data_IF_703436158958
#
_entry.id   IF_703436158958
#
_cell.length_a   1.000
_cell.length_b   1.000
_cell.length_c   1.000
_cell.angle_alpha   90.00
_cell.angle_beta   90.00
_cell.angle_gamma   90.00
#
_symmetry.space_group_name_H-M   'P 1'
#
loop_
_entity.id
_entity.type
_entity.pdbx_description
1 polymer ?
#
# COMPACT_ATOMS: atom_id res chain seq x y z
N UNK A 1 23.74 -49.25 57.35
CA UNK A 1 22.18 -49.41 57.12
C UNK A 1 22.27 -47.92 56.45
N UNK A 2 21.88 -48.21 55.23
CA UNK A 2 21.57 -47.41 54.33
C UNK A 2 20.14 -46.30 54.62
N UNK A 3 20.48 -44.69 54.81
CA UNK A 3 19.09 -44.21 55.01
C UNK A 3 19.05 -43.14 53.81
N UNK A 4 17.67 -43.87 53.06
CA UNK A 4 17.62 -42.70 51.60
C UNK A 4 17.40 -41.12 51.74
N UNK A 5 17.46 -40.03 51.01
CA UNK A 5 16.66 -38.74 51.12
C UNK A 5 16.54 -38.72 49.43
N UNK A 6 15.44 -38.62 49.47
CA UNK A 6 14.32 -38.46 48.06
C UNK A 6 15.01 -37.15 47.24
N UNK A 7 14.80 -37.29 45.90
CA UNK A 7 15.04 -35.91 45.00
C UNK A 7 13.68 -35.72 44.69
N UNK A 8 12.95 -34.05 45.48
CA UNK A 8 12.04 -34.29 44.59
C UNK A 8 12.27 -33.08 43.26
N UNK A 9 11.74 -33.47 42.13
CA UNK A 9 11.50 -33.14 40.95
C UNK A 9 10.23 -32.38 40.11
N UNK A 10 10.57 -31.09 41.02
CA UNK A 10 9.65 -30.08 40.19
C UNK A 10 10.04 -29.50 38.95
N UNK A 11 8.31 -30.25 38.10
CA UNK A 11 8.14 -29.86 37.15
C UNK A 11 7.36 -28.82 36.70
N UNK A 12 8.39 -27.81 36.34
CA UNK A 12 7.58 -26.86 35.75
C UNK A 12 7.19 -26.80 34.20
N UNK A 13 5.81 -27.02 33.91
CA UNK A 13 5.21 -27.20 32.70
C UNK A 13 5.80 -25.89 31.89
N UNK A 14 6.21 -25.63 30.97
CA UNK A 14 6.78 -24.68 29.61
C UNK A 14 6.23 -25.03 29.02
N UNK A 15 4.43 -23.75 29.43
CA UNK A 15 3.72 -23.47 28.33
C UNK A 15 4.84 -22.56 26.85
N UNK A 16 4.96 -23.60 25.88
CA UNK A 16 5.30 -22.77 24.55
C UNK A 16 3.93 -21.85 24.25
N UNK A 17 3.84 -20.72 24.04
CA UNK A 17 3.14 -20.18 23.35
C UNK A 17 3.33 -20.07 21.41
N UNK A 18 2.61 -20.95 20.75
CA UNK A 18 2.60 -20.86 19.93
C UNK A 18 2.00 -19.27 19.05
N UNK A 19 3.08 -18.54 18.87
CA UNK A 19 3.17 -17.40 17.82
C UNK A 19 2.77 -17.91 16.74
N UNK A 20 1.22 -17.51 16.81
CA UNK A 20 0.68 -17.76 14.80
C UNK A 20 0.99 -16.79 14.37
N UNK A 21 2.24 -16.73 13.61
CA UNK A 21 2.58 -15.34 12.64
C UNK A 21 1.86 -15.79 11.70
N UNK A 22 0.88 -14.87 11.32
CA UNK A 22 -0.31 -14.82 10.29
C UNK A 22 0.96 -14.65 8.68
N UNK A 23 0.61 -15.46 7.90
CA UNK A 23 1.51 -15.69 6.62
C UNK A 23 1.60 -14.23 5.71
N UNK A 24 2.49 -13.37 5.39
CA UNK A 24 2.64 -12.35 4.77
C UNK A 24 1.73 -12.44 3.46
N UNK A 25 0.88 -11.72 3.33
CA UNK A 25 -0.02 -11.63 1.70
C UNK A 25 0.80 -11.50 0.57
N UNK A 26 0.67 -12.70 -0.01
CA UNK A 26 1.18 -12.51 -1.19
C UNK A 26 0.75 -11.52 -2.08
N UNK A 27 2.52 -10.75 -2.78
CA UNK A 27 2.30 -9.07 -3.43
C UNK A 27 3.10 -10.18 -4.70
N UNK A 28 3.20 -9.38 -5.82
CA UNK A 28 3.70 -9.12 -6.88
C UNK A 28 4.26 -7.91 -7.48
N UNK A 29 5.12 -7.36 -7.95
CA UNK A 29 5.27 -5.87 -8.15
C UNK A 29 6.90 -5.79 -7.01
N UNK A 30 6.99 -4.28 -7.00
CA UNK A 30 7.58 -3.44 -6.64
C UNK A 30 7.20 -2.33 -5.60
N UNK A 31 7.34 -2.02 -4.11
CA UNK A 31 7.36 -0.95 -3.16
C UNK A 31 8.59 -0.22 -3.26
N UNK A 32 8.47 0.30 -4.96
CA UNK A 32 9.75 1.27 -4.78
C UNK A 32 8.86 2.87 -5.45
N UNK A 33 9.54 4.34 -5.39
CA UNK A 33 8.66 5.10 -6.45
C UNK A 33 8.45 5.05 -7.68
N UNK A 34 7.30 5.45 -7.98
CA UNK A 34 6.43 5.25 -9.21
C UNK A 34 6.77 3.88 -9.62
N UNK A 35 6.64 2.92 -8.63
CA UNK A 35 6.17 1.30 -8.71
C UNK A 35 4.54 1.27 -8.51
N UNK A 36 4.56 -0.13 -8.99
CA UNK A 36 3.06 -1.01 -8.91
C UNK A 36 3.68 -2.28 -8.38
N UNK A 37 2.15 -2.65 -7.47
CA UNK A 37 1.61 -4.06 -6.51
C UNK A 37 0.61 -4.10 -6.90
N UNK A 38 0.16 -5.38 -7.18
CA UNK A 38 -0.06 -5.99 -6.67
C UNK A 38 -0.83 -7.10 -6.06
N UNK A 39 -1.70 -7.24 -5.08
CA UNK A 39 -2.00 -7.38 -4.17
C UNK A 39 -3.70 -8.67 -4.35
N UNK A 40 -3.77 -9.72 -3.18
CA UNK A 40 -5.02 -10.09 -3.20
C UNK A 40 -5.50 -10.57 -1.66
N UNK A 41 -6.74 -10.16 -1.48
CA UNK A 41 -7.48 -9.95 -0.19
C UNK A 41 -8.84 -10.78 -0.44
N UNK A 42 -9.69 -11.06 0.63
CA UNK A 42 -10.96 -11.55 0.35
C UNK A 42 -11.83 -11.02 -0.70
N UNK A 43 -12.67 -11.64 -1.21
CA UNK A 43 -13.75 -11.17 -1.73
C UNK A 43 -14.81 -10.25 -0.79
N UNK A 44 -15.20 -8.74 -1.34
CA UNK A 44 -16.04 -7.99 -0.72
C UNK A 44 -15.02 -7.35 0.32
N UNK A 45 -13.67 -7.23 0.73
CA UNK A 45 -12.68 -6.66 1.53
C UNK A 45 -12.66 -5.48 0.94
N UNK A 46 -12.31 -3.93 1.91
CA UNK A 46 -11.87 -2.85 1.93
C UNK A 46 -10.80 -2.79 2.03
N UNK A 47 -9.18 -1.75 0.71
CA UNK A 47 -8.04 -1.86 0.43
C UNK A 47 -8.53 -0.50 1.01
N UNK A 48 -7.41 0.12 1.73
CA UNK A 48 -6.91 1.70 2.19
C UNK A 48 -5.71 1.76 2.25
N UNK A 49 -4.80 2.71 1.29
CA UNK A 49 -3.87 2.99 1.52
C UNK A 49 -3.74 4.49 1.83
N UNK A 50 -2.83 4.93 3.12
CA UNK A 50 -2.52 5.97 3.85
C UNK A 50 -3.70 6.01 4.36
N UNK A 51 -4.77 5.10 4.25
CA UNK A 51 -6.32 5.91 5.11
C UNK A 51 -7.02 6.19 4.27
N UNK A 52 -7.02 6.12 2.61
CA UNK A 52 -7.74 6.35 1.60
C UNK A 52 -7.77 5.23 0.64
N UNK A 53 -9.72 5.15 0.75
CA UNK A 53 -10.07 3.55 0.07
C UNK A 53 -9.68 3.35 -1.26
N UNK A 54 -9.01 2.42 -1.82
CA UNK A 54 -8.75 2.18 -3.25
C UNK A 54 -10.02 1.79 -3.79
N UNK A 55 -10.04 2.71 -5.03
CA UNK A 55 -11.43 2.35 -5.70
C UNK A 55 -11.58 0.74 -6.92
N UNK A 56 -9.81 0.36 -6.94
CA UNK A 56 -9.59 -0.66 -7.74
C UNK A 56 -9.37 -2.49 -7.07
N UNK A 57 -10.44 -2.71 -6.20
CA UNK A 57 -10.29 -3.88 -5.53
C UNK A 57 -11.55 -4.66 -6.42
N UNK A 58 -11.07 -5.72 -7.08
CA UNK A 58 -12.14 -6.34 -7.77
C UNK A 58 -12.81 -7.63 -6.95
N UNK A 59 -14.24 -7.88 -7.57
CA UNK A 59 -15.17 -8.69 -6.85
C UNK A 59 -14.68 -9.86 -6.17
N UNK A 60 -13.21 -10.25 -7.20
CA UNK A 60 -12.57 -11.62 -6.70
C UNK A 60 -11.46 -11.17 -5.67
N UNK A 61 -11.21 -10.55 -5.08
CA UNK A 61 -10.23 -9.47 -4.15
C UNK A 61 -8.87 -9.38 -4.74
N UNK A 62 -8.52 -9.06 -5.96
CA UNK A 62 -7.63 -8.51 -6.95
C UNK A 62 -7.39 -7.34 -6.34
N UNK A 63 -6.37 -6.29 -6.45
CA UNK A 63 -6.00 -4.98 -6.50
C UNK A 63 -5.07 -4.89 -6.41
N UNK A 64 -4.43 -3.47 -6.88
CA UNK A 64 -3.76 -2.56 -7.39
C UNK A 64 -2.83 -1.30 -6.32
N UNK A 65 -2.01 -1.38 -6.14
CA UNK A 65 -1.14 0.02 -5.84
C UNK A 65 -0.42 0.74 -6.12
N UNK A 66 -0.89 1.30 -6.97
CA UNK A 66 0.90 2.50 -7.51
C UNK A 66 1.03 3.61 -6.46
N UNK A 67 2.16 3.92 -6.44
CA UNK A 67 3.22 4.82 -5.81
C UNK A 67 3.27 5.86 -6.58
N UNK A 68 3.22 7.24 -6.65
CA UNK A 68 3.42 8.30 -7.14
C UNK A 68 5.26 8.17 -7.17
N UNK A 69 5.42 8.61 -8.21
CA UNK A 69 7.47 9.25 -7.87
C UNK A 69 8.01 9.77 -6.86
N UNK A 70 6.59 11.16 -6.17
CA UNK A 70 7.51 11.72 -5.03
C UNK A 70 6.58 10.63 -3.59
N UNK A 71 6.72 9.44 -3.40
CA UNK A 71 5.97 8.76 -2.68
C UNK A 71 7.32 9.34 -1.32
N UNK A 72 6.17 9.53 -0.24
CA UNK A 72 7.14 9.62 0.96
C UNK A 72 6.90 8.70 2.45
N UNK A 73 7.83 8.09 2.93
CA UNK A 73 7.39 7.28 3.95
C UNK A 73 6.90 6.02 3.30
N UNK A 74 6.66 5.07 4.60
CA UNK A 74 6.27 3.69 4.36
C UNK A 74 4.95 3.92 3.89
N UNK A 75 4.57 2.92 2.98
CA UNK A 75 2.98 2.87 2.59
C UNK A 75 2.29 1.86 3.79
N UNK A 76 1.23 2.38 3.93
CA UNK A 76 0.39 1.96 5.16
C UNK A 76 -0.74 1.67 4.53
N UNK A 77 -0.91 0.37 4.51
CA UNK A 77 -2.29 -0.76 3.86
C UNK A 77 -2.99 -1.17 5.04
N UNK A 78 -4.59 -0.60 5.15
CA UNK A 78 -5.29 -1.45 5.85
C UNK A 78 -5.86 -2.00 5.40
N UNK A 79 -6.22 -3.44 5.67
CA UNK A 79 -7.36 -4.34 4.95
C UNK A 79 -8.62 -4.52 5.86
N UNK A 80 -9.71 -4.38 5.30
CA UNK A 80 -11.12 -4.56 6.39
C UNK A 80 -12.01 -5.19 5.81
N UNK A 81 -11.32 -6.51 6.65
CA UNK A 81 -12.69 -7.76 6.33
C UNK A 81 -13.68 -7.55 6.60
N UNK A 82 -14.90 -8.39 5.54
CA UNK A 82 -16.01 -8.25 5.67
C UNK A 82 -16.80 -9.04 6.55
N UNK A 83 -16.08 -9.57 7.93
CA UNK A 83 -16.18 -10.34 9.23
C UNK A 83 -16.21 -8.99 10.11
N UNK A 84 -15.60 -7.70 9.82
CA UNK A 84 -15.17 -6.38 10.47
C UNK A 84 -13.36 -6.30 11.03
N UNK A 85 -13.06 -7.76 11.02
CA UNK A 85 -11.59 -7.78 11.39
C UNK A 85 -10.91 -6.82 10.41
N UNK A 86 -9.52 -5.98 11.03
CA UNK A 86 -9.04 -5.17 10.10
C UNK A 86 -6.74 -5.69 10.69
N UNK A 87 -6.75 -5.64 9.47
CA UNK A 87 -5.13 -5.48 9.47
C UNK A 87 -4.86 -4.71 8.84
N UNK A 88 -3.07 -4.37 9.39
CA UNK A 88 -2.43 -3.24 9.04
C UNK A 88 -1.13 -3.75 8.79
N UNK A 89 -0.90 -3.31 7.57
CA UNK A 89 0.83 -3.49 7.14
C UNK A 89 1.29 -1.91 6.79
N UNK A 90 2.41 -2.00 7.03
CA UNK A 90 3.53 -0.39 6.69
C UNK A 90 4.47 -1.58 5.67
N UNK A 91 5.05 -1.03 4.35
CA UNK A 91 5.95 -1.38 3.59
C UNK A 91 6.90 -0.21 3.70
N UNK A 92 7.94 0.04 3.47
CA UNK A 92 9.18 0.85 2.87
C UNK A 92 8.99 0.99 1.54
N UNK A 93 9.16 1.99 1.53
CA UNK A 93 9.04 2.25 -0.25
C UNK A 93 10.29 2.81 -0.42
N UNK A 94 10.92 2.11 -1.35
CA UNK A 94 12.19 2.44 -1.87
C UNK A 94 12.02 3.61 -2.71
N UNK A 95 13.40 4.40 -2.76
CA UNK A 95 13.91 5.40 -3.86
C UNK A 95 14.11 4.68 -4.79
N UNK A 96 14.02 4.94 -6.09
CA UNK A 96 13.95 5.40 -7.53
C UNK A 96 14.84 5.88 -7.86
N UNK A 97 16.13 5.78 -8.62
CA UNK A 97 16.77 6.48 -9.45
C UNK A 97 16.22 6.77 -11.10
N UNK A 98 15.77 8.03 -11.27
CA UNK A 98 15.40 8.56 -12.45
C UNK A 98 15.96 8.93 -13.80
N UNK A 99 16.24 8.99 -14.96
CA UNK A 99 16.96 9.82 -15.51
C UNK A 99 16.44 10.91 -15.90
N UNK A 100 17.25 12.06 -15.36
CA UNK A 100 16.53 13.59 -15.55
C UNK A 100 17.23 14.39 -16.69
N UNK A 101 15.92 14.80 -17.67
CA UNK A 101 16.54 15.18 -18.62
C UNK A 101 15.74 16.84 -18.57
N UNK A 102 16.60 18.06 -18.97
CA UNK A 102 16.65 19.22 -18.67
C UNK A 102 16.20 19.90 -20.24
N UNK A 103 15.05 20.21 -20.49
CA UNK A 103 14.14 20.71 -21.81
C UNK A 103 14.30 22.07 -21.73
N UNK A 104 15.17 23.01 -22.32
CA UNK A 104 15.03 24.74 -22.68
C UNK A 104 14.67 24.99 -23.27
N UNK A 105 14.06 26.18 -24.08
CA UNK A 105 13.86 26.89 -25.14
C UNK A 105 12.27 26.02 -25.48
N UNK A 106 11.55 25.77 -24.50
CA UNK A 106 10.05 25.69 -25.20
C UNK A 106 9.57 27.04 -25.59
N UNK A 107 8.80 26.53 -26.48
CA UNK A 107 7.92 28.43 -26.83
C UNK A 107 7.04 29.07 -25.51
N UNK A 108 7.28 29.89 -25.45
CA UNK A 108 6.70 30.31 -24.28
C UNK A 108 5.14 30.37 -23.57
N UNK A 109 4.27 30.07 -24.73
CA UNK A 109 2.99 29.59 -24.55
C UNK A 109 2.73 28.66 -23.99
N UNK A 110 3.65 27.34 -24.10
CA UNK A 110 3.42 26.30 -23.39
C UNK A 110 3.63 25.88 -22.48
N UNK A 111 4.51 27.15 -21.84
CA UNK A 111 5.09 26.71 -19.82
C UNK A 111 4.28 28.37 -19.11
N UNK A 112 3.75 29.32 -20.55
CA UNK A 112 3.12 30.58 -19.36
C UNK A 112 2.06 31.03 -20.68
N UNK A 113 0.84 29.78 -20.55
CA UNK A 113 -0.29 30.21 -21.15
C UNK A 113 -0.70 31.81 -21.19
N UNK A 114 -1.78 32.58 -22.25
CA UNK A 114 -2.48 32.99 -21.79
C UNK A 114 -3.75 33.04 -21.31
N UNK A 115 -4.84 33.74 -20.72
CA UNK A 115 -5.58 33.27 -19.83
C UNK A 115 -6.96 32.45 -20.31
N UNK A 116 -6.97 32.86 -21.44
CA UNK A 116 -8.07 31.84 -22.02
C UNK A 116 -7.91 30.39 -22.60
N UNK A 117 -6.19 30.51 -22.90
CA UNK A 117 -5.97 29.20 -22.64
C UNK A 117 -6.30 28.63 -21.14
N UNK A 118 -5.32 28.94 -20.52
CA UNK A 118 -5.53 28.98 -19.02
C UNK A 118 -6.61 28.09 -18.17
N UNK A 119 -8.01 29.12 -19.15
CA UNK A 119 -9.17 28.48 -18.38
C UNK A 119 -9.77 27.20 -19.16
N UNK A 120 -9.37 26.82 -20.26
CA UNK A 120 -9.66 25.81 -20.91
C UNK A 120 -8.87 24.64 -20.45
N UNK A 121 -7.82 25.07 -20.17
CA UNK A 121 -6.70 24.03 -19.13
C UNK A 121 -7.11 23.57 -17.92
N UNK A 122 -7.65 24.18 -17.27
CA UNK A 122 -8.55 23.98 -15.95
C UNK A 122 -9.64 23.00 -16.28
N UNK A 123 -10.93 23.77 -17.21
CA UNK A 123 -11.96 23.11 -17.83
C UNK A 123 -11.63 21.51 -17.70
N UNK A 124 -10.38 20.99 -19.39
CA UNK A 124 -9.72 19.57 -19.63
C UNK A 124 -9.61 19.30 -18.48
N UNK A 125 -8.75 19.70 -17.44
CA UNK A 125 -8.72 18.64 -16.26
C UNK A 125 -9.71 18.48 -15.21
N UNK A 126 -11.03 19.24 -15.72
CA UNK A 126 -11.54 19.04 -14.43
C UNK A 126 -12.63 17.92 -15.45
N UNK A 127 -12.95 18.01 -16.60
CA UNK A 127 -13.58 17.00 -17.22
C UNK A 127 -12.74 15.69 -17.01
N UNK A 128 -11.11 15.60 -17.38
CA UNK A 128 -10.20 14.51 -17.06
C UNK A 128 -10.63 13.88 -15.56
N UNK A 129 -11.07 14.59 -14.63
CA UNK A 129 -11.28 14.38 -13.29
C UNK A 129 -12.52 13.47 -13.06
N UNK A 130 -13.60 14.01 -13.08
CA UNK A 130 -14.86 13.63 -13.68
C UNK A 130 -14.92 12.34 -14.41
N UNK A 131 -13.85 12.04 -15.28
CA UNK A 131 -14.32 11.12 -15.57
C UNK A 131 -13.08 9.67 -15.33
N UNK A 132 -12.76 10.22 -14.17
CA UNK A 132 -12.20 8.69 -13.65
C UNK A 132 -12.92 8.60 -12.29
N UNK A 133 -14.12 9.21 -11.99
CA UNK A 133 -14.82 9.00 -10.48
C UNK A 133 -15.77 8.70 -11.06
N UNK A 134 -16.15 8.63 -12.80
CA UNK A 134 -17.38 7.69 -12.54
C UNK A 134 -17.85 6.69 -13.24
N UNK A 135 -16.76 5.82 -12.88
CA UNK A 135 -16.33 4.34 -12.66
C UNK A 135 -16.96 3.75 -11.86
#
# INVERSE_FOLDING_TARGET
MRLAITTLIAAAGLFAATVVRAAEPAYQGQFVQGGIVFGQTDAGDQVLLDGAAIDTVADDGRFVLGFPRDYEGPAKLTIKHTDGSIENFAYDIGDREFDIQRIDGLPKKMVTPDPAVMDRIKDDSRQAREARTER
#
